data_IF_562140402034
#
_entry.id   IF_562140402034
#
_cell.length_a   1.000
_cell.length_b   1.000
_cell.length_c   1.000
_cell.angle_alpha   90.00
_cell.angle_beta   90.00
_cell.angle_gamma   90.00
#
_symmetry.space_group_name_H-M   'P 1'
#
loop_
_entity.id
_entity.type
_entity.pdbx_description
1 polymer ?
#
# COMPACT_ATOMS: atom_id res chain seq x y z
N UNK A 1 20.14 25.40 -55.77
CA UNK A 1 18.62 26.42 -56.05
C UNK A 1 17.47 25.03 -55.93
N UNK A 2 17.59 23.78 -56.51
CA UNK A 2 15.97 23.45 -56.36
C UNK A 2 15.53 22.84 -54.82
N UNK A 3 16.41 22.63 -54.25
CA UNK A 3 16.15 22.42 -52.63
C UNK A 3 15.48 23.90 -51.55
N UNK A 4 16.28 24.87 -52.21
CA UNK A 4 15.64 25.43 -51.43
C UNK A 4 14.39 26.38 -51.45
N UNK A 5 13.81 26.12 -53.06
CA UNK A 5 12.80 26.07 -53.41
C UNK A 5 11.34 25.16 -53.17
N UNK A 6 11.62 24.11 -52.69
CA UNK A 6 10.94 22.82 -52.33
C UNK A 6 10.88 23.12 -50.91
N UNK A 7 11.90 23.74 -50.11
CA UNK A 7 11.69 23.92 -48.97
C UNK A 7 10.96 25.25 -48.23
N UNK A 8 10.74 26.18 -49.45
CA UNK A 8 10.46 27.51 -49.44
C UNK A 8 8.80 27.40 -49.80
N UNK A 9 8.49 26.54 -50.64
CA UNK A 9 7.32 26.10 -50.94
C UNK A 9 6.68 25.30 -49.84
N UNK A 10 7.02 23.86 -49.25
CA UNK A 10 7.26 23.15 -48.17
C UNK A 10 6.23 24.46 -46.78
N UNK A 11 7.53 25.77 -46.39
CA UNK A 11 7.01 26.34 -45.77
C UNK A 11 5.55 26.89 -45.79
N UNK A 12 5.44 27.89 -46.90
CA UNK A 12 4.66 28.04 -47.27
C UNK A 12 3.41 27.44 -47.15
N UNK A 13 3.03 26.57 -47.69
CA UNK A 13 2.22 25.65 -47.36
C UNK A 13 1.94 25.07 -46.23
N UNK A 14 2.83 24.87 -45.00
CA UNK A 14 2.49 24.99 -43.69
C UNK A 14 2.07 25.81 -42.83
N UNK A 15 2.42 27.08 -43.45
CA UNK A 15 1.88 29.02 -42.58
C UNK A 15 0.26 28.95 -43.18
N UNK A 16 0.07 28.21 -44.56
CA UNK A 16 -1.11 28.43 -45.19
C UNK A 16 -1.99 27.36 -44.26
N UNK A 17 -1.64 26.55 -44.26
CA UNK A 17 -2.65 25.15 -43.40
C UNK A 17 -3.27 25.39 -41.99
N UNK A 18 -1.59 25.94 -40.95
CA UNK A 18 -1.14 26.68 -40.28
C UNK A 18 -2.16 28.06 -39.76
N UNK A 19 -2.58 28.97 -40.95
CA UNK A 19 -3.42 30.14 -40.31
C UNK A 19 -5.01 29.67 -40.54
N UNK A 20 -5.07 28.86 -42.12
CA UNK A 20 -6.51 28.11 -42.10
C UNK A 20 -7.00 27.34 -41.00
N UNK A 21 -6.57 26.51 -40.59
CA UNK A 21 -7.06 25.76 -39.25
C UNK A 21 -7.14 26.37 -38.01
N UNK A 22 -6.28 27.64 -37.93
CA UNK A 22 -6.37 28.62 -36.10
C UNK A 22 -7.71 29.05 -36.12
N UNK A 23 -8.99 29.56 -36.63
CA UNK A 23 -9.67 29.52 -36.11
C UNK A 23 -10.92 28.48 -35.76
N UNK A 24 -10.74 27.43 -35.90
CA UNK A 24 -10.86 26.38 -35.47
C UNK A 24 -10.66 25.55 -34.26
N UNK A 25 -9.05 25.91 -34.32
CA UNK A 25 -8.70 25.49 -32.99
C UNK A 25 -8.75 26.38 -31.73
N UNK A 26 -8.56 27.10 -32.13
CA UNK A 26 -8.57 28.68 -31.18
C UNK A 26 -9.36 28.29 -29.88
N UNK A 27 -11.09 28.39 -30.20
CA UNK A 27 -12.07 28.11 -29.51
C UNK A 27 -11.85 26.73 -28.91
N UNK A 28 -11.48 25.45 -29.34
CA UNK A 28 -11.53 24.12 -29.01
C UNK A 28 -10.25 24.42 -27.81
N UNK A 29 -9.07 24.83 -28.46
CA UNK A 29 -8.02 24.66 -27.40
C UNK A 29 -8.39 25.82 -26.59
N UNK A 30 -9.18 27.14 -26.21
CA UNK A 30 -9.91 27.58 -25.14
C UNK A 30 -10.33 26.79 -24.24
N UNK A 31 -11.56 26.15 -24.64
CA UNK A 31 -12.36 25.22 -24.04
C UNK A 31 -11.77 23.87 -23.25
N UNK A 32 -10.64 23.78 -24.34
CA UNK A 32 -9.88 22.28 -23.45
C UNK A 32 -8.93 23.04 -22.63
N UNK A 33 -8.66 24.29 -22.52
CA UNK A 33 -7.36 24.85 -21.63
C UNK A 33 -8.42 25.31 -20.01
N UNK A 34 -9.75 26.22 -20.31
CA UNK A 34 -10.70 26.16 -19.51
C UNK A 34 -10.79 24.79 -18.32
N UNK A 35 -11.07 24.22 -19.34
CA UNK A 35 -12.00 22.51 -18.67
C UNK A 35 -10.27 21.09 -18.15
N UNK A 36 -9.23 22.24 -17.99
CA UNK A 36 -7.91 21.53 -17.57
C UNK A 36 -7.37 20.47 -18.28
N UNK A 37 -8.01 19.84 -19.95
CA UNK A 37 -7.80 19.00 -20.25
C UNK A 37 -6.16 19.04 -21.07
N UNK A 38 -5.99 20.36 -21.57
CA UNK A 38 -4.95 21.46 -21.77
C UNK A 38 -4.09 21.98 -21.18
N UNK A 39 -2.43 22.12 -21.14
CA UNK A 39 -1.89 23.31 -20.31
C UNK A 39 -1.71 24.35 -20.84
N UNK A 40 -1.64 25.59 -20.15
CA UNK A 40 -1.64 26.94 -20.58
C UNK A 40 -0.31 26.96 -21.37
N UNK A 41 -0.04 28.34 -22.46
CA UNK A 41 1.17 28.10 -22.90
C UNK A 41 2.22 28.32 -22.04
N UNK A 42 3.50 27.57 -22.50
CA UNK A 42 4.60 28.46 -21.48
C UNK A 42 4.71 29.54 -21.79
N UNK A 43 5.11 30.39 -20.30
CA UNK A 43 5.91 31.61 -20.58
C UNK A 43 7.32 31.87 -21.50
N UNK A 44 8.00 32.76 -21.61
CA UNK A 44 9.10 32.80 -22.30
C UNK A 44 10.09 32.35 -21.23
N UNK A 45 10.46 32.98 -20.07
CA UNK A 45 11.24 31.92 -18.56
C UNK A 45 11.05 30.51 -19.04
N UNK A 46 9.80 29.98 -19.23
CA UNK A 46 10.05 28.57 -18.60
C UNK A 46 10.37 27.77 -19.96
N UNK A 47 10.47 28.26 -21.31
CA UNK A 47 11.05 27.77 -22.32
C UNK A 47 12.61 27.69 -22.28
N UNK A 48 13.35 28.77 -21.15
CA UNK A 48 14.44 29.08 -21.67
C UNK A 48 15.11 28.03 -20.22
N UNK A 49 13.93 27.54 -19.13
CA UNK A 49 14.31 26.58 -17.91
C UNK A 49 14.52 25.23 -18.30
N UNK A 50 13.67 24.78 -19.67
CA UNK A 50 13.48 23.08 -20.39
C UNK A 50 14.41 23.37 -21.35
N UNK A 51 15.35 24.16 -21.89
CA UNK A 51 16.16 23.90 -22.75
C UNK A 51 15.64 24.09 -24.01
N UNK A 52 16.45 24.69 -25.40
CA UNK A 52 15.60 25.32 -26.50
C UNK A 52 14.93 24.06 -27.19
N UNK A 53 15.67 23.17 -27.26
CA UNK A 53 15.32 21.79 -28.17
C UNK A 53 13.85 20.99 -27.50
N UNK A 54 13.84 20.72 -26.05
CA UNK A 54 12.93 20.71 -25.25
C UNK A 54 11.56 21.64 -25.35
N UNK A 55 11.88 22.87 -25.15
CA UNK A 55 10.92 24.04 -25.67
C UNK A 55 10.16 23.94 -26.66
N UNK A 56 11.03 23.61 -27.89
CA UNK A 56 10.62 23.66 -29.39
C UNK A 56 9.50 22.64 -29.28
N UNK A 57 9.98 21.21 -28.73
CA UNK A 57 8.96 20.04 -28.51
C UNK A 57 7.84 20.10 -28.33
N UNK A 58 7.70 20.84 -27.08
CA UNK A 58 6.66 20.93 -26.07
C UNK A 58 5.92 22.26 -26.39
N UNK A 59 6.41 23.13 -27.44
CA UNK A 59 5.78 24.09 -27.96
C UNK A 59 4.89 23.49 -29.35
N UNK A 60 5.03 22.54 -29.58
CA UNK A 60 4.37 21.09 -30.69
C UNK A 60 3.31 20.44 -29.89
N UNK A 61 3.02 21.08 -28.50
CA UNK A 61 2.05 19.93 -27.97
C UNK A 61 2.46 18.30 -27.55
N UNK A 62 3.49 18.13 -27.41
CA UNK A 62 4.30 17.05 -27.35
C UNK A 62 4.42 17.31 -25.79
N UNK A 63 4.11 17.95 -24.49
CA UNK A 63 4.28 18.35 -23.72
C UNK A 63 4.49 17.07 -22.62
N UNK A 64 3.26 16.24 -22.50
CA UNK A 64 3.22 15.04 -21.62
C UNK A 64 4.50 13.62 -22.00
N UNK A 65 4.69 13.84 -23.58
CA UNK A 65 5.72 12.91 -23.75
C UNK A 65 6.98 13.62 -23.66
N UNK A 66 7.08 14.42 -23.42
CA UNK A 66 8.42 15.42 -23.21
C UNK A 66 8.95 15.34 -21.65
N UNK A 67 7.86 15.49 -20.87
CA UNK A 67 7.82 14.87 -19.37
C UNK A 67 8.34 13.35 -18.75
N UNK A 68 7.45 12.33 -19.62
CA UNK A 68 7.29 11.31 -19.80
C UNK A 68 8.74 11.09 -19.95
N UNK A 69 9.27 11.14 -20.99
CA UNK A 69 10.90 10.72 -21.60
C UNK A 69 11.52 11.19 -20.54
N UNK A 70 11.82 12.51 -19.96
CA UNK A 70 12.53 13.03 -18.72
C UNK A 70 12.22 12.20 -17.38
N UNK A 71 10.85 11.71 -16.90
CA UNK A 71 11.09 11.06 -15.87
C UNK A 71 11.72 9.07 -15.79
N UNK A 72 11.52 8.84 -17.35
CA UNK A 72 12.03 7.90 -17.02
C UNK A 72 13.67 7.47 -18.27
N UNK A 73 13.94 8.59 -18.90
CA UNK A 73 15.37 8.76 -19.17
C UNK A 73 16.75 8.99 -18.79
N UNK A 74 15.64 10.06 -17.51
CA UNK A 74 17.05 10.78 -16.28
C UNK A 74 16.29 10.74 -15.06
N UNK A 75 15.43 10.58 -14.62
CA UNK A 75 15.12 10.46 -12.92
C UNK A 75 15.50 8.84 -12.78
N UNK A 76 14.74 8.51 -13.28
CA UNK A 76 15.67 6.58 -13.01
C UNK A 76 16.65 6.29 -13.04
N UNK A 77 17.99 6.82 -14.17
CA UNK A 77 18.98 7.09 -13.60
C UNK A 77 19.37 7.48 -12.16
N UNK A 78 19.36 8.68 -12.64
CA UNK A 78 19.92 9.75 -11.70
C UNK A 78 19.46 9.03 -10.04
N UNK A 79 18.11 9.10 -9.97
CA UNK A 79 17.86 7.90 -8.51
C UNK A 79 18.88 6.58 -8.09
N UNK A 80 18.91 5.66 -9.50
CA UNK A 80 19.84 4.46 -9.42
C UNK A 80 21.42 4.97 -9.31
N UNK A 81 21.81 6.65 -9.32
CA UNK A 81 23.12 7.00 -8.92
C UNK A 81 22.83 7.90 -7.29
N UNK A 82 21.88 7.80 -6.83
CA UNK A 82 21.41 8.55 -5.63
C UNK A 82 22.10 10.03 -5.75
N UNK A 83 21.77 10.76 -7.26
CA UNK A 83 21.58 12.03 -7.43
C UNK A 83 20.64 12.50 -7.02
N UNK A 84 20.17 12.98 -5.67
CA UNK A 84 18.93 13.69 -5.34
C UNK A 84 18.62 15.16 -5.86
N UNK A 85 19.60 16.01 -6.23
CA UNK A 85 19.89 16.97 -7.14
C UNK A 85 19.37 17.47 -8.05
N UNK A 86 19.89 16.36 -8.70
CA UNK A 86 19.85 15.71 -10.24
C UNK A 86 17.97 15.75 -10.47
N UNK A 87 17.88 14.78 -9.69
CA UNK A 87 16.54 14.37 -9.50
C UNK A 87 15.64 15.20 -9.49
N UNK A 88 15.98 16.28 -8.29
CA UNK A 88 14.80 17.32 -8.21
C UNK A 88 14.87 18.35 -9.47
N UNK A 89 15.69 18.48 -9.92
CA UNK A 89 16.04 19.89 -11.01
C UNK A 89 15.11 19.50 -12.12
N UNK A 90 14.99 18.04 -12.51
CA UNK A 90 14.58 17.06 -13.77
C UNK A 90 12.73 17.91 -13.07
N UNK A 91 12.63 17.22 -11.84
CA UNK A 91 10.99 17.43 -11.62
C UNK A 91 10.74 18.79 -11.74
N UNK A 92 11.19 19.82 -11.45
CA UNK A 92 11.16 21.03 -11.51
C UNK A 92 10.62 21.70 -12.96
N UNK A 93 11.02 20.85 -14.34
CA UNK A 93 10.82 20.67 -15.55
C UNK A 93 9.72 20.30 -15.27
N UNK A 94 9.80 18.84 -15.23
CA UNK A 94 8.60 17.61 -15.40
C UNK A 94 7.46 18.58 -14.85
N UNK A 95 7.06 19.48 -13.75
CA UNK A 95 6.15 19.96 -13.06
C UNK A 95 5.81 21.16 -13.92
N UNK A 96 6.83 22.15 -14.61
CA UNK A 96 6.57 22.86 -15.68
C UNK A 96 5.85 22.58 -16.86
N UNK A 97 6.10 21.21 -17.08
CA UNK A 97 5.44 20.80 -18.26
C UNK A 97 4.11 20.14 -18.25
N UNK A 98 4.01 19.76 -17.07
CA UNK A 98 2.53 18.43 -17.08
C UNK A 98 2.06 18.91 -15.78
N UNK A 99 1.78 20.83 -15.26
CA UNK A 99 1.88 20.88 -13.55
C UNK A 99 0.29 19.82 -13.61
N UNK A 100 -0.73 19.61 -14.64
CA UNK A 100 -2.11 18.93 -14.11
C UNK A 100 -1.93 17.46 -13.75
N UNK A 101 -0.88 16.88 -13.69
CA UNK A 101 -0.67 15.93 -13.71
C UNK A 101 -0.09 15.11 -12.45
N UNK A 102 -1.26 14.92 -11.03
CA UNK A 102 -0.92 14.69 -9.85
C UNK A 102 0.30 13.64 -9.66
N UNK A 103 0.75 12.67 -10.53
CA UNK A 103 1.09 11.84 -10.51
C UNK A 103 2.94 12.21 -10.07
N UNK A 104 3.48 13.24 -11.08
CA UNK A 104 4.61 14.22 -11.00
C UNK A 104 4.44 14.66 -9.49
N UNK A 105 4.27 15.15 -8.82
CA UNK A 105 4.06 15.31 -7.61
C UNK A 105 4.13 14.34 -6.74
N UNK A 106 3.25 13.56 -7.02
CA UNK A 106 3.55 12.29 -5.52
C UNK A 106 4.90 11.70 -5.76
N UNK A 107 5.29 11.40 -7.24
CA UNK A 107 7.01 11.06 -7.51
C UNK A 107 7.84 11.82 -6.72
N UNK A 108 7.79 13.01 -7.10
CA UNK A 108 8.80 13.87 -6.32
C UNK A 108 8.84 14.03 -5.04
N UNK A 109 7.57 14.02 -4.25
CA UNK A 109 7.31 14.21 -2.64
C UNK A 109 7.51 12.70 -2.05
N UNK A 110 7.96 11.90 -2.96
CA UNK A 110 8.25 9.86 -2.30
C UNK A 110 9.50 10.12 -2.22
N UNK A 111 10.67 10.48 -3.73
CA UNK A 111 11.87 10.69 -4.17
C UNK A 111 12.37 11.89 -2.73
N UNK A 112 11.27 12.86 -2.37
CA UNK A 112 12.29 13.61 -1.91
C UNK A 112 12.06 13.17 -0.17
N UNK A 113 10.88 13.11 0.29
CA UNK A 113 10.62 12.49 1.94
C UNK A 113 10.46 11.05 2.34
N UNK A 114 10.78 10.02 1.65
CA UNK A 114 11.29 8.65 1.69
C UNK A 114 12.60 8.18 1.25
N UNK A 115 12.88 8.17 0.05
CA UNK A 115 14.24 7.84 -0.92
C UNK A 115 15.54 8.50 -0.27
N UNK A 116 15.69 10.05 -0.25
CA UNK A 116 16.66 11.04 -0.19
C UNK A 116 16.69 11.12 1.43
N UNK A 117 15.03 11.21 2.33
CA UNK A 117 15.66 11.08 3.56
C UNK A 117 16.19 9.85 4.09
N UNK A 118 15.89 8.76 3.38
CA UNK A 118 16.17 7.17 4.33
C UNK A 118 17.86 7.31 3.50
N UNK A 119 18.18 7.67 2.49
CA UNK A 119 19.66 7.49 2.21
C UNK A 119 20.34 8.44 2.96
N UNK A 120 20.12 9.23 3.22
CA UNK A 120 20.43 10.84 4.21
C UNK A 120 20.22 10.46 5.83
N UNK A 121 19.65 9.25 6.33
CA UNK A 121 19.54 8.85 7.24
C UNK A 121 20.64 8.53 8.20
N UNK A 122 21.20 7.45 7.10
CA UNK A 122 22.58 6.63 7.21
C UNK A 122 23.49 6.60 6.76
N UNK A 123 23.66 7.77 5.55
CA UNK A 123 24.82 7.88 4.76
C UNK A 123 25.96 8.04 5.19
N UNK A 124 27.38 7.70 5.15
CA UNK A 124 28.20 6.97 5.27
C UNK A 124 29.52 8.63 4.95
N UNK A 125 30.70 9.21 6.14
CA UNK A 125 31.10 9.89 5.61
C UNK A 125 30.51 11.25 6.08
N UNK A 126 29.21 11.54 6.67
CA UNK A 126 27.84 12.33 7.38
C UNK A 126 28.52 12.79 8.79
N UNK A 127 28.73 14.00 8.96
CA UNK A 127 28.55 13.95 10.47
C UNK A 127 26.90 13.60 10.74
N UNK A 128 26.19 13.74 12.08
CA UNK A 128 24.92 13.31 12.40
C UNK A 128 24.12 14.75 12.23
N UNK A 129 24.66 15.97 12.34
CA UNK A 129 24.20 17.32 12.03
C UNK A 129 23.79 17.65 10.59
N UNK A 130 24.97 17.32 9.82
CA UNK A 130 24.72 17.13 8.71
C UNK A 130 23.69 16.18 7.70
N UNK A 131 23.79 15.39 8.12
CA UNK A 131 22.34 14.37 8.09
C UNK A 131 20.68 14.68 8.35
N UNK A 132 20.79 15.15 9.60
CA UNK A 132 19.61 15.85 10.04
C UNK A 132 19.29 17.33 8.84
N UNK A 133 20.30 18.05 9.10
CA UNK A 133 19.65 19.10 8.31
C UNK A 133 19.24 18.69 6.62
N UNK A 134 20.19 17.36 5.91
CA UNK A 134 19.59 17.00 4.81
C UNK A 134 18.09 16.11 4.94
N UNK A 135 18.32 15.48 5.87
CA UNK A 135 16.84 15.01 6.21
C UNK A 135 15.69 15.94 6.10
N UNK A 136 15.98 17.28 7.07
CA UNK A 136 15.17 18.09 6.81
C UNK A 136 14.45 19.06 6.00
N UNK A 137 15.85 19.31 5.18
CA UNK A 137 15.51 19.63 3.68
C UNK A 137 14.87 18.89 2.96
N UNK A 138 14.83 17.54 2.55
CA UNK A 138 14.35 16.69 1.90
C UNK A 138 13.02 16.41 1.94
N UNK A 139 12.69 15.86 3.70
CA UNK A 139 11.16 16.09 4.23
C UNK A 139 10.50 17.56 3.83
N UNK A 140 11.17 18.21 4.17
CA UNK A 140 10.40 19.52 3.69
C UNK A 140 10.45 19.83 2.29
N UNK A 141 10.54 19.57 1.15
CA UNK A 141 10.99 19.45 0.31
C UNK A 141 9.77 18.52 -0.23
N UNK A 142 9.76 17.46 0.01
CA UNK A 142 8.70 16.64 -0.11
C UNK A 142 7.01 17.51 -0.40
N UNK A 143 6.66 17.83 1.11
CA UNK A 143 5.84 18.74 1.50
C UNK A 143 5.89 19.98 0.42
N UNK A 144 6.45 20.71 0.07
CA UNK A 144 6.27 21.58 -1.13
C UNK A 144 5.86 20.94 -2.24
N UNK A 145 6.35 19.86 -2.05
CA UNK A 145 5.98 19.33 -3.81
C UNK A 145 4.52 18.95 -3.73
N UNK A 146 3.85 18.91 -2.67
CA UNK A 146 2.41 18.23 -2.45
C UNK A 146 1.57 19.75 -2.33
N UNK A 147 1.99 20.56 -1.38
CA UNK A 147 1.29 21.68 -1.82
C UNK A 147 1.29 22.54 -2.74
N UNK A 148 2.17 22.96 -3.70
CA UNK A 148 2.60 23.01 -5.01
C UNK A 148 1.39 22.23 -6.18
N UNK A 149 1.68 21.19 -5.70
CA UNK A 149 0.87 19.90 -6.52
C UNK A 149 -0.99 20.13 -6.17
N UNK A 150 -1.31 20.58 -4.77
CA UNK A 150 -2.64 21.02 -4.20
C UNK A 150 -2.84 21.77 -4.82
N UNK A 151 -2.56 22.94 -4.58
CA UNK A 151 -2.29 24.21 -5.19
C UNK A 151 -2.69 24.63 -7.03
N UNK A 152 -2.04 23.92 -7.57
CA UNK A 152 -2.25 23.19 -8.89
C UNK A 152 -3.68 22.31 -9.40
N UNK A 153 -4.26 21.56 -8.30
CA UNK A 153 -4.78 20.45 -8.30
C UNK A 153 -5.63 20.30 -7.10
N UNK A 154 -6.76 21.58 -6.94
CA UNK A 154 -7.21 21.97 -5.45
C UNK A 154 -7.84 20.37 -5.20
N UNK A 155 -8.76 19.78 -6.12
CA UNK A 155 -9.55 18.82 -6.30
C UNK A 155 -9.02 17.40 -6.08
N UNK A 156 -8.01 17.14 -5.79
CA UNK A 156 -7.01 15.69 -5.96
C UNK A 156 -6.92 15.27 -4.51
N UNK A 157 -7.78 14.23 -4.35
CA UNK A 157 -7.77 13.46 -2.94
C UNK A 157 -6.05 12.87 -2.75
N UNK A 158 -5.26 12.36 -3.26
CA UNK A 158 -4.67 11.48 -3.58
C UNK A 158 -3.35 12.31 -2.76
N UNK A 159 -3.11 13.59 -3.46
CA UNK A 159 -1.92 14.70 -2.97
C UNK A 159 -2.15 14.88 -1.56
N UNK A 160 -3.42 15.07 -1.25
CA UNK A 160 -4.17 15.58 0.46
C UNK A 160 -3.55 14.06 1.13
N UNK A 161 -4.05 13.21 0.77
CA UNK A 161 -3.91 11.92 1.22
C UNK A 161 -2.29 11.74 1.81
N UNK A 162 -1.34 11.93 0.49
CA UNK A 162 -0.37 11.61 0.93
C UNK A 162 0.70 12.46 1.78
N UNK A 163 -0.09 13.79 1.94
CA UNK A 163 0.54 15.11 2.35
C UNK A 163 0.10 14.88 4.10
N UNK A 164 -1.03 14.25 4.19
CA UNK A 164 -1.80 13.76 5.85
C UNK A 164 -0.92 12.81 5.95
N UNK A 165 -0.39 11.84 5.59
CA UNK A 165 0.35 10.40 5.13
C UNK A 165 1.86 10.44 5.75
N UNK A 166 2.34 11.74 4.95
CA UNK A 166 3.81 12.46 5.27
C UNK A 166 4.21 13.01 7.11
N UNK A 167 2.71 14.33 6.76
CA UNK A 167 2.72 14.45 8.21
C UNK A 167 2.23 13.59 9.68
N UNK A 168 2.11 12.20 9.46
CA UNK A 168 1.74 11.19 10.63
C UNK A 168 2.14 9.84 10.23
N UNK A 169 3.42 10.13 9.48
CA UNK A 169 4.24 9.30 9.89
C UNK A 169 5.23 8.62 10.78
N UNK A 170 4.57 8.06 11.50
CA UNK A 170 5.43 7.59 12.92
C UNK A 170 6.70 6.63 12.50
N UNK A 171 7.43 6.30 11.49
CA UNK A 171 8.29 6.15 11.66
C UNK A 171 9.65 7.19 11.13
N UNK A 172 8.95 8.70 10.91
CA UNK A 172 9.81 9.35 11.15
C UNK A 172 9.01 10.39 12.33
N UNK A 173 9.06 9.94 13.32
CA UNK A 173 8.35 10.64 14.80
C UNK A 173 8.93 12.59 14.67
N UNK A 174 10.18 13.21 14.40
CA UNK A 174 10.55 14.04 14.56
C UNK A 174 9.76 15.35 13.66
N UNK A 175 8.98 14.46 12.62
CA UNK A 175 8.48 15.20 11.30
C UNK A 175 6.48 15.07 11.99
N UNK A 176 6.28 14.57 12.60
CA UNK A 176 5.10 14.21 13.22
C UNK A 176 4.34 15.31 14.03
N UNK A 177 3.05 15.43 12.93
CA UNK A 177 2.10 16.76 13.06
C UNK A 177 0.52 16.33 12.82
N UNK A 178 0.01 15.52 13.83
CA UNK A 178 -1.18 15.20 13.69
C UNK A 178 -2.14 16.48 12.87
N UNK A 179 -2.13 17.52 13.81
CA UNK A 179 -2.55 18.48 13.54
C UNK A 179 -2.62 19.08 12.51
N UNK A 180 -1.35 19.68 11.46
CA UNK A 180 -1.23 19.93 10.35
C UNK A 180 -2.04 18.51 9.79
N UNK A 181 -1.67 17.35 9.86
CA UNK A 181 -2.26 16.57 8.98
C UNK A 181 -3.63 16.16 8.77
N UNK A 182 -4.44 16.33 9.98
CA UNK A 182 -5.52 16.41 10.18
C UNK A 182 -6.09 17.83 9.57
N UNK A 183 -6.00 18.85 9.81
CA UNK A 183 -6.43 20.27 8.67
C UNK A 183 -6.14 19.63 7.07
N UNK A 184 -5.14 19.22 6.91
CA UNK A 184 -5.20 18.56 5.44
C UNK A 184 -6.10 17.77 5.02
N UNK A 185 -6.77 17.43 5.84
CA UNK A 185 -7.98 15.87 5.37
C UNK A 185 -9.15 16.41 6.24
N UNK A 186 -9.39 17.49 6.81
CA UNK A 186 -10.41 18.81 6.78
C UNK A 186 -11.12 19.22 5.74
N UNK A 187 -10.36 19.68 4.67
CA UNK A 187 -10.25 20.44 3.83
C UNK A 187 -10.73 19.14 2.62
N UNK A 188 -10.33 18.19 2.60
CA UNK A 188 -10.76 17.28 1.71
C UNK A 188 -11.98 16.58 1.96
N UNK A 189 -12.08 16.49 3.04
CA UNK A 189 -13.65 15.72 3.22
C UNK A 189 -14.32 16.73 3.23
N UNK A 190 -14.77 17.78 2.65
CA UNK A 190 -15.36 18.91 1.67
C UNK A 190 -15.66 18.94 0.47
N UNK A 191 -14.87 18.00 -0.12
CA UNK A 191 -14.33 18.08 -1.54
C UNK A 191 -15.93 17.08 -2.19
N UNK A 192 -16.17 17.54 -3.20
CA UNK A 192 -17.40 16.54 -4.02
C UNK A 192 -17.13 15.08 -3.85
N UNK A 193 -15.42 15.17 -4.10
CA UNK A 193 -15.22 13.61 -4.39
C UNK A 193 -14.68 12.89 -2.91
N UNK A 194 -15.16 13.23 -1.50
CA UNK A 194 -14.45 12.36 -1.06
C UNK A 194 -14.73 11.01 -0.67
N UNK A 195 -14.51 10.36 -0.54
CA UNK A 195 -14.09 9.13 0.26
C UNK A 195 -14.96 8.93 1.46
N UNK A 196 -15.50 7.62 1.66
CA UNK A 196 -15.39 6.96 3.40
C UNK A 196 -14.34 6.86 3.75
N UNK A 197 -13.09 6.31 2.62
CA UNK A 197 -11.52 6.11 3.59
C UNK A 197 -11.03 7.17 3.75
N UNK A 198 -11.40 8.44 2.58
CA UNK A 198 -10.86 10.15 3.52
C UNK A 198 -11.43 10.19 4.68
N UNK A 199 -12.81 10.00 4.66
CA UNK A 199 -13.41 10.55 6.57
C UNK A 199 -12.98 9.43 7.56
N UNK A 200 -12.57 8.19 7.38
CA UNK A 200 -11.86 7.46 8.40
C UNK A 200 -10.47 7.66 8.72
N UNK A 201 -9.46 8.40 7.30
CA UNK A 201 -8.55 8.47 8.01
C UNK A 201 -8.31 10.03 8.58
N UNK A 202 -9.35 10.67 8.50
CA UNK A 202 -9.78 12.62 9.49
C UNK A 202 -10.11 11.61 10.67
N UNK A 203 -10.59 10.96 10.71
CA UNK A 203 -10.86 10.30 11.94
C UNK A 203 -9.51 9.76 12.98
N UNK A 204 -9.16 9.22 12.24
CA UNK A 204 -8.00 8.65 12.89
C UNK A 204 -6.45 9.66 13.00
N UNK A 205 -6.49 10.54 12.33
CA UNK A 205 -5.64 11.39 13.11
C UNK A 205 -6.02 12.86 13.89
N UNK A 206 -7.65 12.83 13.43
CA UNK A 206 -8.43 13.86 14.49
C UNK A 206 -8.20 13.48 16.31
N UNK A 207 -8.13 12.63 16.51
CA UNK A 207 -8.30 11.27 17.52
C UNK A 207 -6.78 11.33 18.20
N UNK A 208 -6.20 11.91 17.66
CA UNK A 208 -4.37 12.01 18.05
C UNK A 208 -4.38 13.34 18.47
N UNK A 209 -4.91 13.93 17.90
CA UNK A 209 -5.13 15.45 18.31
C UNK A 209 -5.53 15.85 19.99
N UNK A 210 -5.35 15.85 20.88
CA UNK A 210 -5.96 15.87 22.46
C UNK A 210 -7.06 17.06 22.47
N UNK A 211 -6.57 18.43 21.59
CA UNK A 211 -7.71 19.14 21.51
C UNK A 211 -9.08 19.05 20.97
N UNK A 212 -9.26 18.19 19.83
CA UNK A 212 -9.91 17.73 19.17
C UNK A 212 -10.67 16.15 19.47
N UNK A 213 -9.96 15.39 20.58
CA UNK A 213 -10.46 14.02 20.87
C UNK A 213 -12.23 14.25 21.02
N UNK A 214 -12.39 15.61 21.72
CA UNK A 214 -13.98 15.83 21.45
C UNK A 214 -15.16 15.44 20.47
N UNK A 215 -14.30 16.14 19.44
CA UNK A 215 -14.60 16.23 17.87
C UNK A 215 -14.78 15.21 17.60
N UNK A 216 -13.24 13.91 17.27
CA UNK A 216 -13.43 12.73 17.32
C UNK A 216 -14.48 11.57 17.58
N UNK A 217 -14.97 11.86 19.22
CA UNK A 217 -15.64 10.83 19.84
C UNK A 217 -16.96 11.11 19.11
N UNK A 218 -17.47 12.41 18.26
CA UNK A 218 -18.67 12.50 17.37
C UNK A 218 -19.00 12.18 16.42
N UNK A 219 -17.60 12.12 15.80
CA UNK A 219 -17.39 12.02 14.39
C UNK A 219 -17.24 10.07 14.79
N UNK A 220 -16.97 9.58 15.47
CA UNK A 220 -16.74 8.09 15.59
C UNK A 220 -17.97 7.44 16.10
N UNK A 221 -18.82 8.79 17.04
CA UNK A 221 -20.48 8.02 17.20
C UNK A 221 -20.99 8.09 15.52
N UNK A 222 -21.02 8.91 15.03
CA UNK A 222 -21.58 8.77 13.39
C UNK A 222 -20.87 7.50 12.33
N UNK A 223 -19.54 7.55 12.56
CA UNK A 223 -19.27 6.31 11.92
C UNK A 223 -19.91 5.16 12.22
N UNK A 224 -19.64 4.82 13.65
CA UNK A 224 -20.19 3.93 14.06
C UNK A 224 -21.48 2.71 14.06
N UNK A 225 -22.41 4.57 13.59
CA UNK A 225 -23.83 4.26 13.66
C UNK A 225 -24.44 3.32 12.44
N UNK A 226 -23.07 3.05 11.14
CA UNK A 226 -23.33 2.48 10.06
C UNK A 226 -22.75 0.94 10.40
N UNK A 227 -23.51 -0.02 10.85
CA UNK A 227 -23.33 -1.50 10.76
C UNK A 227 -22.26 -1.76 9.95
N UNK A 228 -21.93 -1.13 8.67
CA UNK A 228 -20.59 -1.99 7.54
C UNK A 228 -19.78 -1.51 8.16
N UNK A 229 -19.76 -0.45 8.97
CA UNK A 229 -18.42 0.79 9.08
C UNK A 229 -18.06 0.52 10.89
N UNK A 230 -18.39 -0.75 11.29
CA UNK A 230 -17.89 -1.13 12.94
C UNK A 230 -16.55 -1.86 12.60
N UNK A 231 -15.47 -1.43 12.16
CA UNK A 231 -14.59 -1.80 12.04
C UNK A 231 -13.60 -2.13 13.43
N UNK A 232 -12.24 -3.22 13.67
CA UNK A 232 -11.76 -2.98 15.03
C UNK A 232 -11.43 -1.71 15.75
N UNK A 233 -10.63 -1.12 14.57
CA UNK A 233 -10.22 0.26 14.83
C UNK A 233 -11.54 1.23 15.05
N UNK A 234 -12.68 1.08 14.60
CA UNK A 234 -13.16 2.15 15.21
C UNK A 234 -13.80 1.78 16.42
N UNK A 235 -14.60 0.12 16.31
CA UNK A 235 -14.48 0.14 17.96
C UNK A 235 -13.81 0.49 19.17
N UNK A 236 -12.54 0.04 18.67
CA UNK A 236 -11.22 0.58 19.76
C UNK A 236 -11.37 2.08 19.89
N UNK A 237 -11.24 2.45 18.92
CA UNK A 237 -11.55 4.25 19.58
C UNK A 237 -12.36 4.87 20.30
N UNK A 238 -13.87 4.41 19.67
CA UNK A 238 -15.06 4.68 20.20
C UNK A 238 -14.79 4.33 21.62
N UNK A 239 -14.60 3.23 21.99
CA UNK A 239 -14.20 3.00 23.24
C UNK A 239 -13.57 3.83 24.09
N UNK A 240 -12.40 4.21 23.64
CA UNK A 240 -11.07 4.69 24.13
C UNK A 240 -11.62 6.22 24.16
N UNK A 241 -12.39 6.95 23.52
CA UNK A 241 -12.69 8.12 23.56
C UNK A 241 -13.70 8.54 24.53
N UNK A 242 -14.62 7.35 24.48
CA UNK A 242 -15.56 7.83 25.28
C UNK A 242 -15.60 7.42 26.66
N UNK A 243 -14.61 6.82 27.13
CA UNK A 243 -13.84 6.49 28.69
C UNK A 243 -12.78 7.63 28.68
N UNK A 244 -12.33 8.71 27.59
CA UNK A 244 -11.54 9.65 28.06
C UNK A 244 -12.63 11.23 28.26
N UNK A 245 -14.24 10.94 27.90
CA UNK A 245 -15.45 11.66 28.27
C UNK A 245 -16.43 10.95 28.76
N UNK A 246 -16.48 10.32 29.83
CA UNK A 246 -17.09 9.47 31.27
C UNK A 246 -18.68 10.28 30.94
N UNK A 247 -18.43 11.81 31.15
CA UNK A 247 -19.76 12.62 31.38
C UNK A 247 -20.91 12.71 30.12
N UNK A 248 -20.33 12.03 28.67
CA UNK A 248 -21.46 11.84 27.87
C UNK A 248 -21.66 10.83 27.83
N UNK A 249 -23.28 10.55 27.42
CA UNK A 249 -23.30 8.99 27.40
C UNK A 249 -22.92 8.03 26.04
N UNK A 250 -22.02 7.27 27.25
CA UNK A 250 -21.75 5.87 26.02
C UNK A 250 -22.28 5.07 25.74
N UNK A 251 -21.86 4.14 24.80
CA UNK A 251 -22.21 3.16 24.33
C UNK A 251 -21.87 1.98 25.32
N UNK A 252 -22.47 1.05 25.30
CA UNK A 252 -22.03 -0.28 26.38
C UNK A 252 -20.95 -1.28 26.20
N UNK A 253 -20.10 -1.71 26.73
CA UNK A 253 -19.15 -2.47 25.97
C UNK A 253 -19.62 -3.84 25.01
N UNK A 254 -20.55 -4.63 25.70
CA UNK A 254 -21.45 -5.60 25.25
C UNK A 254 -22.47 -4.84 24.22
N UNK A 255 -22.21 -3.86 23.90
CA UNK A 255 -23.01 -3.50 22.23
C UNK A 255 -22.04 -2.84 21.51
N UNK A 256 -20.74 -2.68 22.08
CA UNK A 256 -19.41 -3.00 21.06
C UNK A 256 -18.95 -3.48 20.44
N UNK A 257 -18.80 -4.44 21.22
CA UNK A 257 -17.69 -6.23 20.89
C UNK A 257 -19.01 -7.19 21.26
N UNK A 258 -18.82 -8.14 20.43
CA UNK A 258 -20.02 -9.01 20.89
C UNK A 258 -19.51 -10.18 21.54
N UNK A 259 -17.94 -10.15 22.06
CA UNK A 259 -17.61 -11.75 23.12
C UNK A 259 -16.63 -10.80 23.48
N UNK A 260 -16.15 -11.89 24.54
CA UNK A 260 -14.29 -11.19 25.65
C UNK A 260 -13.60 -11.49 24.85
N UNK A 261 -13.85 -12.30 23.76
CA UNK A 261 -12.16 -12.80 22.87
C UNK A 261 -12.24 -11.47 21.91
N UNK A 262 -13.78 -10.59 21.43
CA UNK A 262 -13.16 -9.85 20.64
C UNK A 262 -13.45 -8.28 21.29
N UNK A 263 -13.32 -7.90 22.69
CA UNK A 263 -12.85 -7.15 23.41
C UNK A 263 -11.12 -6.90 23.15
N UNK A 264 -10.74 -8.21 24.18
CA UNK A 264 -9.33 -8.54 24.32
C UNK A 264 -8.80 -8.42 23.08
N UNK A 265 -8.91 -8.82 21.67
CA UNK A 265 -8.44 -8.89 20.29
C UNK A 265 -8.30 -7.22 20.07
N UNK A 266 -9.93 -6.50 20.26
CA UNK A 266 -9.25 -5.59 19.63
C UNK A 266 -9.05 -4.46 20.50
N UNK A 267 -9.09 -4.45 21.90
CA UNK A 267 -8.08 -3.44 23.02
C UNK A 267 -6.70 -3.94 22.82
N UNK A 268 -6.24 -5.11 22.86
CA UNK A 268 -4.71 -5.08 22.38
C UNK A 268 -4.02 -4.86 21.21
N UNK A 269 -4.92 -4.96 19.96
CA UNK A 269 -4.40 -4.58 18.82
C UNK A 269 -4.31 -2.93 19.38
N UNK A 270 -5.12 -2.44 19.81
CA UNK A 270 -5.27 -1.06 20.32
C UNK A 270 -3.47 -0.58 21.10
N UNK A 271 -3.91 -1.66 22.18
CA UNK A 271 -2.97 -0.80 22.94
C UNK A 271 -1.44 -0.99 21.86
N UNK A 272 -1.21 -1.81 21.38
CA UNK A 272 0.06 -2.16 20.77
C UNK A 272 0.44 -0.79 20.14
N UNK A 273 -0.04 -0.23 19.48
CA UNK A 273 -0.38 1.11 18.99
C UNK A 273 -0.48 2.16 19.96
N UNK A 274 -0.27 2.59 21.37
CA UNK A 274 -0.33 3.29 22.27
C UNK A 274 1.06 4.31 21.93
N UNK A 275 1.96 4.12 21.72
CA UNK A 275 2.83 5.35 20.88
C UNK A 275 2.79 5.97 19.82
N UNK A 276 1.31 5.72 19.54
CA UNK A 276 1.08 6.42 17.78
C UNK A 276 0.32 7.09 18.40
N UNK A 277 0.57 7.77 19.28
CA UNK A 277 -0.70 9.79 20.28
C UNK A 277 -2.16 8.92 20.13
N UNK A 278 -2.63 7.74 20.07
CA UNK A 278 -4.05 7.36 20.31
C UNK A 278 -4.83 7.37 21.10
N UNK A 279 -6.00 7.59 21.64
CA UNK A 279 -6.16 7.74 22.74
C UNK A 279 -6.32 6.25 23.38
N UNK A 280 -5.93 6.46 24.92
CA UNK A 280 -5.88 4.80 25.83
C UNK A 280 -6.89 5.14 27.07
N UNK A 281 -7.51 6.20 27.06
CA UNK A 281 -8.53 5.62 28.26
C UNK A 281 -9.44 4.56 28.45
N UNK A 282 -9.18 4.07 29.58
CA UNK A 282 -9.65 2.72 30.28
C UNK A 282 -9.13 1.23 29.01
N UNK A 283 -8.31 1.59 28.17
CA UNK A 283 -7.86 0.53 26.91
C UNK A 283 -7.21 -0.62 27.81
N UNK A 284 -6.18 -0.25 28.91
CA UNK A 284 -5.78 -1.26 29.42
C UNK A 284 -6.10 -1.89 30.94
N UNK A 285 -7.18 -0.95 31.71
CA UNK A 285 -7.63 -1.58 32.33
C UNK A 285 -8.91 -1.97 32.01
N UNK A 286 -9.49 -2.12 30.96
CA UNK A 286 -10.55 -3.12 30.52
C UNK A 286 -10.09 -4.12 29.89
N UNK A 287 -9.00 -4.38 29.12
CA UNK A 287 -8.06 -5.29 28.70
C UNK A 287 -8.07 -6.49 29.96
N UNK A 288 -7.03 -5.77 30.79
CA UNK A 288 -6.79 -6.86 32.16
C UNK A 288 -7.99 -7.15 32.93
N UNK A 289 -9.34 -6.43 32.77
CA UNK A 289 -10.57 -7.04 33.56
C UNK A 289 -10.51 -8.26 32.96
N UNK A 290 -11.42 -7.79 31.05
CA UNK A 290 -11.13 -9.36 30.66
C UNK A 290 -10.09 -10.09 30.77
N UNK A 291 -9.11 -9.99 31.02
CA UNK A 291 -8.44 -11.64 30.84
C UNK A 291 -8.30 -11.86 32.30
N UNK A 292 -8.73 -11.49 33.65
CA UNK A 292 -9.05 -12.30 34.69
C UNK A 292 -10.49 -12.85 34.46
N UNK A 293 -10.90 -12.16 34.04
CA UNK A 293 -12.41 -12.65 33.88
C UNK A 293 -12.44 -13.84 33.06
N UNK A 294 -11.57 -14.14 31.96
CA UNK A 294 -11.80 -15.14 30.94
C UNK A 294 -10.43 -16.41 31.79
N UNK A 295 -9.99 -16.38 33.02
CA UNK A 295 -8.87 -17.12 33.96
C UNK A 295 -7.82 -17.38 32.79
N UNK A 296 -7.40 -16.93 32.18
CA UNK A 296 -6.37 -17.50 30.95
C UNK A 296 -5.12 -17.85 32.00
N UNK A 297 -4.54 -18.70 31.35
CA UNK A 297 -3.38 -19.04 31.88
C UNK A 297 -2.13 -17.85 31.50
N UNK A 298 -1.59 -17.44 33.01
CA UNK A 298 -0.09 -16.38 32.31
C UNK A 298 0.98 -16.73 31.38
N UNK A 299 0.82 -17.77 30.60
CA UNK A 299 1.39 -18.07 29.72
C UNK A 299 0.51 -17.74 28.27
N UNK A 300 -0.99 -16.93 28.57
CA UNK A 300 -1.49 -16.76 27.55
C UNK A 300 -2.23 -15.44 27.93
N UNK A 301 -1.46 -14.54 28.49
CA UNK A 301 -1.26 -13.25 29.13
C UNK A 301 -1.11 -12.36 27.79
N UNK A 302 -1.73 -11.66 26.86
CA UNK A 302 -0.98 -10.83 25.78
C UNK A 302 -0.31 -9.60 26.11
N UNK A 303 -0.62 -9.28 27.59
CA UNK A 303 -0.38 -8.14 28.16
C UNK A 303 2.25 -8.12 29.07
N UNK A 304 1.60 -9.76 29.08
CA UNK A 304 2.79 -10.06 29.48
C UNK A 304 3.54 -11.13 28.76
N UNK A 305 3.53 -11.13 27.48
CA UNK A 305 4.05 -12.02 26.29
C UNK A 305 3.55 -11.30 25.33
N UNK A 306 5.28 -10.76 24.91
CA UNK A 306 5.43 -9.67 23.49
C UNK A 306 5.39 -10.13 22.62
N UNK A 307 5.82 -11.63 22.46
CA UNK A 307 5.90 -12.44 21.05
C UNK A 307 4.38 -12.35 20.42
N UNK A 308 4.63 -11.58 19.07
CA UNK A 308 3.68 -11.02 18.65
C UNK A 308 2.75 -12.38 18.06
N UNK A 309 3.73 -13.82 17.48
CA UNK A 309 3.14 -14.68 17.16
C UNK A 309 2.53 -15.37 18.18
N UNK A 310 2.90 -15.80 19.53
CA UNK A 310 2.27 -16.06 20.65
C UNK A 310 0.47 -15.57 20.66
N UNK A 311 1.03 -14.37 20.75
CA UNK A 311 -0.50 -13.67 21.06
C UNK A 311 -1.45 -13.56 19.87
N UNK A 312 -0.89 -14.27 18.83
CA UNK A 312 -1.88 -14.49 17.59
C UNK A 312 -2.68 -15.89 17.93
N UNK A 313 -2.16 -16.59 18.22
CA UNK A 313 -2.12 -18.49 18.07
C UNK A 313 -3.43 -18.25 19.60
N UNK A 314 -2.98 -17.46 20.76
CA UNK A 314 -3.28 -17.46 22.40
C UNK A 314 -4.86 -16.66 21.95
N UNK A 315 -5.26 -15.94 20.36
CA UNK A 315 -6.84 -15.65 20.39
C UNK A 315 -7.21 -16.50 19.68
N UNK A 316 -6.73 -17.48 18.96
CA UNK A 316 -7.15 -18.67 18.78
C UNK A 316 -8.05 -19.83 19.89
N UNK A 317 -6.80 -19.48 21.08
CA UNK A 317 -7.28 -20.43 22.16
C UNK A 317 -8.18 -20.01 23.13
N UNK A 318 -8.01 -18.31 23.28
CA UNK A 318 -9.02 -17.75 23.93
C UNK A 318 -10.23 -17.33 23.63
N UNK A 319 -10.49 -17.59 21.75
CA UNK A 319 -11.85 -17.46 20.94
C UNK A 319 -12.21 -19.07 21.40
N UNK A 320 -11.38 -20.26 21.52
CA UNK A 320 -12.20 -21.34 21.52
C UNK A 320 -12.53 -21.90 22.94
N UNK A 321 -11.84 -21.18 23.87
CA UNK A 321 -12.08 -21.19 25.41
C UNK A 321 -13.15 -19.93 25.97
N UNK A 322 -14.18 -19.43 25.19
CA UNK A 322 -15.08 -18.51 25.48
C UNK A 322 -16.25 -19.78 25.65
N UNK A 323 -17.39 -19.24 26.12
CA UNK A 323 -18.86 -19.91 26.13
C UNK A 323 -19.47 -20.12 24.44
N UNK A 324 -19.34 -18.95 24.12
CA UNK A 324 -19.65 -18.73 22.81
C UNK A 324 -18.71 -19.91 21.47
N UNK A 325 -19.30 -20.87 21.80
CA UNK A 325 -19.27 -21.60 20.50
C UNK A 325 -19.75 -20.53 19.54
N UNK A 326 -18.72 -20.41 18.12
CA UNK A 326 -19.35 -20.10 17.00
C UNK A 326 -20.86 -19.14 16.72
N UNK A 327 -20.70 -18.17 16.83
CA UNK A 327 -21.69 -17.55 16.16
C UNK A 327 -22.36 -18.50 15.16
N UNK A 328 -23.62 -18.98 15.61
CA UNK A 328 -24.56 -20.37 14.87
C UNK A 328 -24.40 -20.44 13.34
N UNK A 329 -23.76 -19.22 12.66
CA UNK A 329 -23.70 -18.39 11.72
C UNK A 329 -22.25 -19.04 10.75
N UNK A 330 -21.66 -19.70 11.43
CA UNK A 330 -20.60 -20.75 10.92
C UNK A 330 -21.18 -22.32 11.47
N UNK A 331 -22.29 -22.14 10.94
CA UNK A 331 -22.25 -24.54 11.59
C UNK A 331 -22.08 -24.83 10.52
N UNK A 332 -21.89 -26.51 10.41
CA UNK A 332 -21.68 -27.05 9.30
C UNK A 332 -22.76 -26.56 8.31
N UNK A 333 -23.78 -26.02 8.68
CA UNK A 333 -24.84 -25.91 7.30
C UNK A 333 -24.79 -24.53 6.89
N UNK A 334 -23.81 -23.37 7.43
CA UNK A 334 -24.28 -21.87 6.70
C UNK A 334 -23.25 -21.89 5.33
N UNK A 335 -22.82 -22.77 5.25
CA UNK A 335 -22.16 -22.86 3.92
C UNK A 335 -21.66 -21.97 2.91
N UNK A 336 -20.57 -20.89 3.76
CA UNK A 336 -19.64 -19.83 3.80
C UNK A 336 -18.09 -20.47 3.23
N UNK A 337 -17.76 -21.78 2.76
CA UNK A 337 -16.64 -22.15 1.90
C UNK A 337 -16.70 -21.35 0.35
N UNK A 338 -17.91 -21.09 0.24
CA UNK A 338 -18.04 -20.61 -1.24
C UNK A 338 -16.88 -18.88 -0.97
N UNK A 339 -17.13 -18.56 -0.05
CA UNK A 339 -16.45 -17.07 0.69
C UNK A 339 -14.84 -17.43 0.39
N UNK A 340 -14.46 -18.07 0.79
CA UNK A 340 -12.98 -18.57 0.38
C UNK A 340 -12.87 -19.18 -0.93
N UNK A 341 -13.42 -19.96 -1.37
CA UNK A 341 -13.70 -20.37 -2.91
C UNK A 341 -13.65 -19.07 -3.79
N UNK A 342 -14.93 -18.37 -3.00
CA UNK A 342 -15.13 -17.08 -4.38
C UNK A 342 -13.76 -15.81 -4.25
N UNK A 343 -13.30 -15.70 -2.81
CA UNK A 343 -12.03 -14.88 -3.05
C UNK A 343 -11.07 -15.52 -3.65
N UNK A 344 -11.17 -16.73 -3.68
CA UNK A 344 -10.09 -17.49 -4.68
C UNK A 344 -10.51 -16.68 -6.14
N UNK A 345 -11.31 -17.18 -6.42
CA UNK A 345 -12.11 -17.32 -8.13
C UNK A 345 -12.06 -15.35 -8.57
N UNK A 346 -12.17 -14.71 -7.10
CA UNK A 346 -12.13 -13.09 -7.19
C UNK A 346 -10.67 -12.86 -7.57
N UNK A 347 -10.04 -13.58 -7.09
CA UNK A 347 -8.52 -12.80 -6.30
C UNK A 347 -7.23 -14.23 -6.77
N UNK A 348 -7.52 -15.12 -7.44
CA UNK A 348 -7.22 -16.68 -7.90
C UNK A 348 -5.85 -16.67 -8.62
N UNK A 349 -5.22 -15.45 -9.09
CA UNK A 349 -4.11 -14.97 -9.72
C UNK A 349 -3.14 -14.16 -8.70
N UNK A 350 -3.78 -14.22 -7.42
CA UNK A 350 -2.72 -13.67 -6.07
C UNK A 350 -1.58 -14.68 -6.43
N UNK A 351 -0.26 -13.58 -6.78
CA UNK A 351 0.95 -13.68 -7.42
C UNK A 351 1.98 -14.42 -6.52
N UNK A 352 1.43 -14.46 -4.90
CA UNK A 352 2.59 -14.59 -3.76
C UNK A 352 2.97 -15.71 -3.83
N UNK A 353 3.93 -16.82 -4.00
CA UNK A 353 3.62 -18.00 -3.67
C UNK A 353 3.29 -18.37 -2.43
N UNK A 354 3.48 -17.56 -0.78
CA UNK A 354 3.23 -18.19 0.51
C UNK A 354 1.57 -18.50 0.42
N UNK A 355 0.68 -17.36 -0.42
CA UNK A 355 -0.85 -17.78 0.30
C UNK A 355 -1.40 -18.68 -0.99
N UNK A 356 -0.52 -19.08 -2.26
CA UNK A 356 -0.69 -21.04 -2.76
C UNK A 356 -0.67 -21.54 -1.77
N UNK A 357 0.30 -22.11 -0.89
CA UNK A 357 0.42 -22.83 -0.47
C UNK A 357 -0.09 -22.96 1.26
N UNK A 358 -0.26 -21.87 1.31
CA UNK A 358 -1.72 -21.65 2.47
C UNK A 358 -3.05 -21.81 2.10
N UNK A 359 -3.61 -21.62 1.19
CA UNK A 359 -4.19 -21.77 0.84
C UNK A 359 -4.98 -23.62 0.51
N UNK A 360 -3.48 -24.50 0.12
CA UNK A 360 -3.43 -25.94 -0.33
C UNK A 360 -3.31 -26.66 1.14
N UNK A 361 -2.59 -26.01 1.97
CA UNK A 361 -2.58 -26.42 3.86
C UNK A 361 -4.31 -26.13 4.63
N UNK A 362 -4.70 -25.16 4.21
CA UNK A 362 -6.27 -24.99 4.64
C UNK A 362 -7.44 -26.07 4.07
N UNK A 363 -7.06 -26.59 3.04
CA UNK A 363 -7.90 -27.39 2.63
C UNK A 363 -7.86 -29.00 3.07
N UNK A 364 -6.58 -28.96 3.49
CA UNK A 364 -6.24 -30.52 4.33
C UNK A 364 -6.45 -30.32 5.90
N UNK A 365 -6.24 -29.00 6.65
CA UNK A 365 -6.54 -29.06 7.99
C UNK A 365 -8.13 -28.74 8.31
N UNK A 366 -9.06 -28.38 7.14
CA UNK A 366 -10.22 -28.37 7.13
C UNK A 366 -11.08 -29.87 6.94
N UNK A 367 -10.07 -31.34 6.57
CA UNK A 367 -10.88 -32.32 6.49
C UNK A 367 -11.82 -32.44 5.12
N UNK A 368 -11.64 -31.44 4.16
CA UNK A 368 -12.66 -31.52 3.28
C UNK A 368 -12.48 -32.81 2.26
N UNK A 369 -13.64 -33.33 1.94
CA UNK A 369 -13.67 -33.96 0.99
C UNK A 369 -13.06 -34.03 -0.39
N UNK A 370 -12.21 -34.83 -1.15
CA UNK A 370 -11.31 -34.76 -2.33
C UNK A 370 -12.52 -34.13 -3.20
N UNK A 371 -13.60 -34.00 -3.55
CA UNK A 371 -14.18 -32.90 -4.70
C UNK A 371 -14.89 -32.11 -4.44
N UNK A 372 -14.29 -31.84 -3.38
CA UNK A 372 -14.78 -30.25 -2.51
C UNK A 372 -13.64 -29.00 -2.87
N UNK A 373 -12.66 -29.91 -2.66
CA UNK A 373 -11.13 -29.56 -3.03
C UNK A 373 -10.74 -28.46 -4.13
N UNK A 374 -10.23 -27.60 -4.22
CA UNK A 374 -10.17 -26.52 -5.31
C UNK A 374 -8.90 -27.59 -5.71
N UNK A 375 -9.19 -27.96 -7.06
CA UNK A 375 -7.75 -28.46 -7.65
C UNK A 375 -6.64 -28.10 -8.15
N UNK A 376 -5.68 -28.64 -7.64
CA UNK A 376 -3.97 -28.43 -7.60
C UNK A 376 -4.23 -27.40 -8.62
N UNK A 377 -4.07 -27.65 -9.88
CA UNK A 377 -4.15 -27.01 -11.24
C UNK A 377 -4.76 -25.49 -11.14
N UNK A 378 -5.44 -25.58 -10.61
CA UNK A 378 -5.81 -24.14 -10.11
C UNK A 378 -5.79 -23.32 -9.14
N UNK A 379 -4.42 -24.24 -7.95
CA UNK A 379 -3.80 -23.03 -7.29
C UNK A 379 -2.14 -22.63 -7.79
N UNK A 380 -1.55 -24.26 -8.45
CA UNK A 380 -0.47 -24.03 -9.11
C UNK A 380 -0.47 -23.27 -10.71
N UNK A 381 0.02 -22.24 -10.95
CA UNK A 381 -0.04 -22.59 -12.63
C UNK A 381 0.26 -23.31 -13.01
N UNK A 382 1.45 -24.39 -12.64
CA UNK A 382 2.39 -24.89 -13.67
C UNK A 382 3.04 -25.89 -12.42
N UNK A 383 3.44 -27.33 -13.16
CA UNK A 383 4.09 -27.83 -11.53
C UNK A 383 5.80 -27.24 -10.91
N UNK A 384 6.26 -26.83 -11.91
CA UNK A 384 7.66 -26.32 -11.38
C UNK A 384 7.05 -24.89 -10.82
N UNK A 385 6.53 -24.41 -10.56
CA UNK A 385 5.67 -23.40 -9.73
C UNK A 385 5.23 -24.24 -8.52
N UNK A 386 4.48 -25.20 -8.87
CA UNK A 386 3.92 -26.00 -7.22
C UNK A 386 5.32 -25.90 -6.75
N UNK A 387 6.34 -27.23 -7.42
CA UNK A 387 7.74 -27.80 -6.22
C UNK A 387 7.92 -26.64 -5.50
N UNK A 388 8.54 -25.53 -6.41
CA UNK A 388 9.18 -24.06 -5.95
C UNK A 388 8.59 -23.56 -4.87
N UNK A 389 7.13 -23.29 -4.78
CA UNK A 389 6.07 -22.75 -3.68
C UNK A 389 6.06 -23.39 -2.47
N UNK A 390 5.93 -25.06 -2.89
CA UNK A 390 5.73 -25.68 -1.77
C UNK A 390 7.13 -26.09 -0.87
N UNK A 391 8.54 -26.20 -1.74
CA UNK A 391 9.70 -26.43 -1.68
C UNK A 391 10.10 -24.84 -0.32
N UNK A 392 9.59 -24.00 -0.87
CA UNK A 392 9.71 -22.35 -0.11
C UNK A 392 9.46 -22.40 1.05
N UNK A 393 7.98 -22.55 0.88
CA UNK A 393 6.56 -23.09 2.26
C UNK A 393 7.51 -23.97 3.15
N UNK A 394 7.98 -25.22 2.98
CA UNK A 394 8.47 -26.04 3.95
C UNK A 394 9.59 -26.09 4.43
N UNK A 395 10.64 -25.39 3.73
CA UNK A 395 11.95 -24.84 4.04
C UNK A 395 12.29 -23.83 4.91
N UNK A 396 11.21 -22.59 4.55
CA UNK A 396 11.35 -21.42 5.11
C UNK A 396 11.21 -21.81 6.70
N UNK A 397 12.26 -21.87 7.41
CA UNK A 397 12.31 -21.44 8.60
C UNK A 397 11.85 -20.30 9.39
N UNK A 398 11.93 -19.19 8.65
CA UNK A 398 11.24 -17.64 9.13
C UNK A 398 9.74 -17.68 9.63
N UNK A 399 8.63 -18.59 9.34
CA UNK A 399 7.01 -18.47 9.98
C UNK A 399 6.88 -20.40 10.34
N UNK A 400 5.94 -19.77 11.24
CA UNK A 400 5.66 -21.58 11.64
C UNK A 400 4.80 -21.67 11.21
N UNK A 401 3.85 -21.84 9.81
CA UNK A 401 2.55 -22.38 9.79
C UNK A 401 2.35 -23.24 9.56
N UNK A 402 0.96 -23.82 9.48
CA UNK A 402 0.68 -25.17 9.35
C UNK A 402 1.62 -25.96 8.05
N UNK A 403 2.09 -27.55 8.31
CA UNK A 403 2.60 -28.12 6.85
C UNK A 403 1.51 -28.96 6.44
N UNK A 404 0.43 -29.28 7.05
CA UNK A 404 0.05 -30.19 6.61
C UNK A 404 -0.47 -31.01 5.35
N UNK A 405 0.42 -31.81 5.36
CA UNK A 405 -0.04 -32.36 3.64
C UNK A 405 0.96 -31.74 2.38
N UNK A 406 2.17 -30.84 3.12
CA UNK A 406 3.08 -29.90 2.12
C UNK A 406 4.43 -30.70 1.53
N UNK A 407 4.68 -31.89 2.44
CA UNK A 407 5.64 -32.77 2.22
C UNK A 407 5.20 -33.21 1.36
N UNK A 408 4.26 -34.17 1.51
CA UNK A 408 3.65 -35.20 0.40
C UNK A 408 3.24 -34.91 -0.81
N UNK A 409 2.55 -33.53 -0.97
CA UNK A 409 2.33 -32.86 -2.10
C UNK A 409 3.57 -32.35 -3.02
N UNK A 410 4.89 -32.06 -2.50
CA UNK A 410 6.06 -31.94 -2.74
C UNK A 410 6.58 -33.03 -3.55
N UNK A 411 6.96 -34.54 -2.95
CA UNK A 411 6.83 -35.69 -2.74
C UNK A 411 6.16 -35.97 -4.28
N UNK A 412 5.09 -35.67 -4.08
CA UNK A 412 3.93 -35.58 -5.16
C UNK A 412 4.44 -35.29 -6.56
N UNK A 413 4.36 -33.67 -6.71
CA UNK A 413 4.73 -32.92 -7.79
C UNK A 413 6.59 -33.32 -8.52
N UNK A 414 7.27 -33.71 -7.04
CA UNK A 414 8.51 -34.22 -7.94
C UNK A 414 8.53 -35.26 -8.72
N UNK A 415 7.68 -36.42 -8.38
CA UNK A 415 7.40 -37.27 -9.09
C UNK A 415 6.70 -37.40 -10.25
N UNK A 416 5.74 -36.86 -10.08
CA UNK A 416 5.06 -36.61 -11.42
C UNK A 416 5.88 -35.63 -12.49
N UNK A 417 6.64 -34.81 -11.74
CA UNK A 417 7.68 -34.05 -12.82
C UNK A 417 9.10 -34.67 -13.57
N UNK A 418 9.37 -36.34 -12.38
CA UNK A 418 10.48 -36.80 -12.58
C UNK A 418 11.63 -36.07 -12.63
N UNK A 419 11.96 -34.99 -11.51
CA UNK A 419 12.57 -34.11 -11.02
C UNK A 419 14.01 -35.20 -10.87
N UNK A 420 15.27 -35.09 -11.30
CA UNK A 420 16.07 -35.33 -11.16
C UNK A 420 16.82 -35.43 -9.38
N UNK A 421 17.31 -36.41 -9.14
CA UNK A 421 17.70 -36.57 -7.48
C UNK A 421 19.40 -35.22 -7.07
N UNK A 422 19.28 -34.72 -7.78
CA UNK A 422 20.78 -33.96 -7.93
C UNK A 422 19.97 -32.69 -8.00
N UNK A 423 18.75 -32.11 -8.35
CA UNK A 423 17.84 -31.11 -8.03
C UNK A 423 16.51 -31.36 -7.61
N UNK A 424 16.27 -32.69 -6.53
CA UNK A 424 15.22 -32.39 -5.67
C UNK A 424 15.30 -32.13 -4.48
N UNK A 425 14.94 -30.43 -3.64
CA UNK A 425 14.50 -30.06 -3.25
C UNK A 425 14.02 -30.73 -1.55
N UNK A 426 13.64 -32.20 -1.66
CA UNK A 426 13.70 -32.95 -0.93
C UNK A 426 15.12 -33.89 -0.13
N UNK A 427 16.08 -34.06 -1.10
CA UNK A 427 17.33 -34.61 -1.01
C UNK A 427 18.88 -33.07 -0.82
N UNK A 428 17.48 -32.10 -1.46
CA UNK A 428 19.04 -30.88 -1.12
C UNK A 428 18.44 -30.09 -0.77
N UNK A 429 17.69 -29.94 0.68
CA UNK A 429 17.10 -28.66 1.21
C UNK A 429 17.36 -27.71 1.62
N UNK A 430 18.84 -27.65 1.97
CA UNK A 430 20.04 -26.70 2.10
C UNK A 430 20.19 -25.39 1.02
N UNK A 431 19.11 -26.20 -0.53
CA UNK A 431 19.11 -24.89 -1.33
C UNK A 431 17.92 -24.06 -0.95
N UNK A 432 17.26 -24.03 -0.07
CA UNK A 432 15.95 -23.44 0.57
C UNK A 432 15.93 -22.43 1.60
N UNK A 433 15.42 -21.58 1.83
CA UNK A 433 14.08 -20.98 0.80
C UNK A 433 15.44 -20.22 -0.01
N UNK A 434 14.63 -19.56 -1.46
CA UNK A 434 15.17 -18.53 -2.13
C UNK A 434 16.73 -18.91 -2.40
N UNK A 435 16.49 -19.43 -3.63
CA UNK A 435 17.86 -20.46 -4.41
C UNK A 435 17.90 -19.95 -6.20
N UNK A 436 17.73 -18.86 -6.71
CA UNK A 436 17.27 -18.11 -8.06
C UNK A 436 18.37 -19.03 -8.78
N UNK A 437 19.84 -19.78 -8.33
CA UNK A 437 20.07 -20.67 -8.73
C UNK A 437 20.06 -22.30 -9.02
N UNK A 438 19.15 -22.68 -8.10
CA UNK A 438 18.14 -23.84 -8.60
C UNK A 438 17.40 -23.54 -9.20
N UNK A 439 16.73 -22.62 -9.29
CA UNK A 439 15.00 -21.90 -10.42
C UNK A 439 15.69 -22.42 -11.46
N UNK A 440 17.51 -21.69 -11.95
CA UNK A 440 17.61 -21.96 -13.33
C UNK A 440 17.82 -22.76 -13.32
N UNK A 441 18.40 -23.71 -12.97
CA UNK A 441 19.05 -24.97 -12.96
C UNK A 441 17.91 -26.21 -13.32
N UNK A 442 16.44 -25.92 -12.55
CA UNK A 442 15.41 -26.91 -12.56
C UNK A 442 14.96 -26.36 -14.18
N UNK A 443 14.69 -24.98 -14.09
CA UNK A 443 14.42 -24.76 -15.26
C UNK A 443 15.09 -25.02 -16.96
N UNK A 444 15.87 -24.71 -16.99
CA UNK A 444 16.74 -25.34 -17.81
C UNK A 444 16.85 -26.79 -18.18
N UNK A 445 17.14 -27.94 -17.17
CA UNK A 445 16.89 -29.61 -17.40
C UNK A 445 14.98 -29.21 -18.05
N UNK A 446 13.99 -28.46 -17.02
CA UNK A 446 12.68 -28.70 -17.91
C UNK A 446 12.63 -28.14 -19.70
N UNK A 447 13.38 -27.27 -19.47
CA UNK A 447 13.23 -26.90 -21.47
C UNK A 447 13.96 -27.86 -21.79
N UNK A 448 15.13 -28.56 -21.46
CA UNK A 448 15.54 -29.90 -22.27
C UNK A 448 14.83 -30.99 -22.46
N UNK A 449 14.17 -31.24 -21.37
CA UNK A 449 13.33 -32.15 -21.70
C UNK A 449 12.00 -31.75 -22.51
N UNK A 450 11.66 -30.75 -22.68
CA UNK A 450 9.97 -30.42 -23.35
C UNK A 450 10.74 -30.06 -24.63
N UNK A 451 11.80 -29.32 -25.03
CA UNK A 451 12.38 -28.57 -26.20
C UNK A 451 12.77 -29.59 -27.39
N UNK A 452 13.11 -30.51 -26.80
CA UNK A 452 13.36 -31.88 -27.77
C UNK A 452 12.23 -32.58 -28.32
N UNK A 453 11.36 -32.28 -27.63
CA UNK A 453 9.19 -32.79 -28.39
C UNK A 453 8.77 -31.87 -29.33
N UNK A 454 9.77 -30.85 -29.97
CA UNK A 454 8.98 -29.96 -31.23
C UNK A 454 9.68 -30.02 -32.27
#
# INVERSE_FOLDING_TARGET
>A
MRSTKKVSILLLFLLIAGLARMPLERPLGREMRQTGILAEPLDQKTSDAIGQTSAAIALGGLRSLVASVLNFSKVVPAWQEQDWVGIFTIFEQIHTLQPQVSYYYQAAAGYAADDAYSDYRDRPGMEEWQRELRRNEFFNKGITYLDEGIENLPEDLKLREMKARMLSDTYKPEYVDYAAATEVLDEAVTLKKATDVVKRQRLYLMSRVPERRREALTLTREIYADPRSRFPSIKSQLFSLQNEFPDEKGIPLNEIYDSKGEIVRGLFNHYQRRNEGLPMAGVREELEATLDELKLPMALNPLLNTDIKRVTLMFEEIYEASPLKFPSNYSEESGNWPLVVRHFEEYGSSSLPTMRVLYYVLQNLAGLPPEERVHESRIFPDRLTAIRDLANFLFDESHDYPRNGVREQLEEQCVKAQVPDHLSPLLHPEQFPFNNEWMDSVQRWHYDQVGEAK
#
